data_IF_190742073660
#
_entry.id   IF_190742073660
#
_cell.length_a   1.000
_cell.length_b   1.000
_cell.length_c   1.000
_cell.angle_alpha   90.00
_cell.angle_beta   90.00
_cell.angle_gamma   90.00
#
_symmetry.space_group_name_H-M   'P 1'
#
loop_
_entity.id
_entity.type
_entity.pdbx_description
1 polymer ?
#
# COMPACT_ATOMS: atom_id res chain seq x y z
N UNK A 1 -6.49 -14.86 -19.86
CA UNK A 1 -6.26 -14.74 -18.40
C UNK A 1 -5.89 -13.65 -17.54
N UNK A 2 -6.40 -12.99 -17.02
CA UNK A 2 -6.10 -11.75 -16.58
C UNK A 2 -4.77 -12.05 -15.49
N UNK A 3 -4.31 -11.18 -15.18
CA UNK A 3 -3.43 -10.97 -13.59
C UNK A 3 -3.70 -10.98 -12.59
N UNK A 4 -3.51 -11.31 -11.49
CA UNK A 4 -4.22 -11.58 -10.38
C UNK A 4 -4.20 -10.35 -9.70
N UNK A 5 -5.08 -9.66 -8.92
CA UNK A 5 -5.01 -8.00 -8.07
C UNK A 5 -5.20 -8.72 -6.74
N UNK A 6 -4.28 -7.56 -5.90
CA UNK A 6 -4.10 -7.45 -4.64
C UNK A 6 -4.60 -5.66 -4.18
N UNK A 7 -4.74 -5.81 -3.21
CA UNK A 7 -5.26 -4.65 -2.53
C UNK A 7 -4.07 -4.37 -1.37
N UNK A 8 -3.50 -2.94 -1.42
CA UNK A 8 -2.20 -2.89 -0.35
C UNK A 8 -2.82 -1.63 0.41
N UNK A 9 -2.50 -1.80 1.79
CA UNK A 9 -2.48 -1.36 2.85
C UNK A 9 -1.75 -0.48 3.28
N UNK A 10 -1.38 0.62 3.35
CA UNK A 10 0.26 0.96 3.68
C UNK A 10 -0.39 2.28 4.54
N UNK A 11 -0.21 1.40 6.14
CA UNK A 11 -0.68 2.55 7.24
C UNK A 11 0.62 3.46 7.05
N UNK A 12 0.38 5.38 7.08
CA UNK A 12 1.51 6.05 7.41
C UNK A 12 1.41 7.00 8.94
N UNK A 13 2.64 7.18 9.52
CA UNK A 13 1.85 8.60 10.05
C UNK A 13 3.90 9.26 10.16
N UNK A 14 3.28 10.45 9.51
CA UNK A 14 4.71 11.44 9.27
C UNK A 14 5.86 10.49 8.49
N UNK A 15 5.60 9.83 7.71
CA UNK A 15 6.59 8.95 6.42
C UNK A 15 6.93 9.42 5.45
N UNK A 16 7.16 11.04 5.37
CA UNK A 16 7.04 11.91 4.13
C UNK A 16 8.54 11.44 3.23
N UNK A 17 10.15 11.24 4.73
CA UNK A 17 10.84 10.66 3.93
C UNK A 17 11.29 9.38 3.17
N UNK A 18 10.23 8.65 3.63
CA UNK A 18 10.57 7.13 3.08
C UNK A 18 9.30 6.78 1.80
N UNK A 19 8.14 7.25 2.40
CA UNK A 19 7.31 7.29 1.56
C UNK A 19 7.15 7.40 0.09
N UNK A 20 7.86 8.00 -0.71
CA UNK A 20 7.76 8.43 -1.98
C UNK A 20 8.73 6.97 -2.90
N UNK A 21 9.82 7.00 -2.42
CA UNK A 21 10.70 5.79 -2.53
C UNK A 21 10.37 4.43 -2.40
N UNK A 22 9.48 3.92 -1.58
CA UNK A 22 8.47 2.80 -1.23
C UNK A 22 7.59 2.64 -2.12
N UNK A 23 6.63 3.66 -2.35
CA UNK A 23 5.55 3.76 -3.38
C UNK A 23 5.97 3.29 -4.77
N UNK A 24 7.06 4.09 -4.49
CA UNK A 24 7.74 3.84 -6.14
C UNK A 24 7.75 2.23 -6.71
N UNK A 25 8.66 1.90 -5.57
CA UNK A 25 8.77 0.01 -6.13
C UNK A 25 7.96 -0.34 -5.42
N UNK A 26 7.11 -0.05 -5.02
CA UNK A 26 5.48 -1.37 -4.89
C UNK A 26 4.93 -0.76 -5.98
N UNK A 27 4.59 0.13 -6.20
CA UNK A 27 3.75 0.38 -7.90
C UNK A 27 4.97 -0.09 -8.96
N UNK A 28 6.06 -0.43 -9.07
CA UNK A 28 6.69 -1.00 -9.93
C UNK A 28 6.93 -2.45 -9.98
N UNK A 29 6.59 -2.98 -9.01
CA UNK A 29 5.78 -4.68 -8.69
C UNK A 29 5.66 -5.26 -10.24
N UNK A 30 6.24 -5.92 -10.41
CA UNK A 30 5.66 -6.65 -12.11
C UNK A 30 4.80 -8.20 -11.58
N UNK A 31 3.57 -8.19 -12.96
CA UNK A 31 2.82 -10.10 -12.27
C UNK A 31 1.68 -10.04 -11.55
N UNK A 32 1.41 -8.57 -11.37
CA UNK A 32 0.09 -8.33 -10.80
C UNK A 32 -0.58 -6.85 -10.63
N UNK A 33 -1.94 -6.85 -10.70
CA UNK A 33 -2.74 -5.62 -10.39
C UNK A 33 -2.70 -5.24 -8.91
N UNK A 34 -1.97 -3.90 -8.93
CA UNK A 34 -1.74 -3.82 -7.13
C UNK A 34 -2.72 -2.72 -7.33
N UNK A 35 -3.39 -2.49 -6.13
CA UNK A 35 -4.31 -1.26 -5.79
C UNK A 35 -3.91 -0.74 -4.58
N UNK A 36 -3.21 0.85 -4.27
CA UNK A 36 -2.74 0.84 -2.78
C UNK A 36 -3.77 1.89 -2.39
N UNK A 37 -3.83 1.43 -1.51
CA UNK A 37 -4.38 2.83 -0.22
C UNK A 37 -3.45 2.68 0.70
N UNK A 38 -3.41 4.46 0.91
CA UNK A 38 -2.57 4.51 2.19
C UNK A 38 -3.58 5.31 3.27
N UNK A 39 -3.58 4.56 4.51
CA UNK A 39 -4.30 5.13 5.34
C UNK A 39 -3.25 5.71 5.96
N UNK A 40 -3.91 7.53 6.13
CA UNK A 40 -2.78 8.10 7.01
C UNK A 40 -3.40 8.64 8.39
N UNK A 41 -2.86 8.37 9.44
CA UNK A 41 -3.36 8.37 10.51
C UNK A 41 -3.02 10.14 11.46
N UNK A 42 -3.28 10.94 10.28
CA UNK A 42 -2.82 12.73 10.72
C UNK A 42 -1.30 12.94 10.45
N UNK A 43 -0.83 12.37 9.94
CA UNK A 43 0.76 13.33 9.00
C UNK A 43 0.81 14.59 9.50
N UNK A 44 1.77 15.38 9.71
CA UNK A 44 2.08 16.58 9.64
C UNK A 44 2.60 17.29 9.02
N UNK A 45 3.35 16.10 8.23
CA UNK A 45 4.54 16.14 7.31
C UNK A 45 3.51 15.90 6.08
N UNK A 46 4.60 16.29 4.90
CA UNK A 46 3.75 16.12 3.13
C UNK A 46 3.67 14.63 2.62
N UNK A 47 3.82 13.26 3.89
CA UNK A 47 3.63 12.29 3.42
C UNK A 47 2.11 11.81 2.64
N UNK A 48 1.07 12.69 3.01
CA UNK A 48 -0.47 12.21 1.58
C UNK A 48 -0.20 13.02 -0.04
N UNK A 49 0.56 14.78 0.75
CA UNK A 49 0.66 14.80 -0.79
C UNK A 49 1.80 14.11 -1.54
N UNK A 50 2.69 13.38 -0.69
CA UNK A 50 3.75 12.48 -1.63
C UNK A 50 2.81 11.37 -2.50
N UNK A 51 2.12 10.71 -2.13
CA UNK A 51 1.16 9.82 -1.97
C UNK A 51 0.31 10.03 -3.14
N UNK A 52 -0.65 11.09 -2.96
CA UNK A 52 -1.35 11.66 -4.20
C UNK A 52 -0.70 12.04 -5.26
N UNK A 53 0.25 12.43 -5.35
CA UNK A 53 1.26 13.19 -6.70
C UNK A 53 1.58 11.73 -7.39
N UNK A 54 1.34 10.34 -6.63
CA UNK A 54 1.90 9.06 -7.63
C UNK A 54 0.67 8.43 -7.33
N UNK A 55 -0.95 9.15 -7.81
CA UNK A 55 -1.63 8.55 -8.16
C UNK A 55 -2.65 7.79 -7.55
N UNK A 56 -1.86 7.29 -6.18
CA UNK A 56 -2.49 6.12 -5.15
C UNK A 56 -3.32 7.08 -3.97
N UNK A 57 -4.69 6.10 -3.87
CA UNK A 57 -5.68 6.60 -2.66
C UNK A 57 -5.14 6.68 -1.58
N UNK A 58 -5.57 7.49 -1.14
CA UNK A 58 -5.33 8.36 0.78
C UNK A 58 -6.68 8.10 1.55
N UNK A 59 -6.65 7.54 2.39
CA UNK A 59 -7.74 7.47 3.41
C UNK A 59 -7.74 8.39 4.60
N UNK A 60 -8.51 9.22 5.31
CA UNK A 60 -7.53 9.72 6.95
C UNK A 60 -8.35 8.89 7.56
N UNK A 61 -7.79 8.40 8.99
CA UNK A 61 -8.20 7.76 10.20
C UNK A 61 -7.66 8.51 11.42
N UNK A 62 -8.02 8.07 12.65
CA UNK A 62 -7.81 8.51 13.95
C UNK A 62 -6.23 7.77 13.81
N UNK A 63 -5.44 8.06 14.68
CA UNK A 63 -4.23 7.48 14.92
C UNK A 63 -3.85 6.23 15.67
N UNK A 64 -3.48 5.58 14.93
CA UNK A 64 -3.98 4.30 15.97
C UNK A 64 -3.87 2.97 14.65
N UNK A 65 -2.64 1.71 14.95
CA UNK A 65 -2.99 0.85 14.04
C UNK A 65 -4.24 0.12 13.61
N UNK A 66 -5.30 -0.20 14.49
CA UNK A 66 -6.43 -0.62 14.36
C UNK A 66 -7.42 0.10 13.60
N UNK A 67 -6.99 1.55 13.45
CA UNK A 67 -7.93 2.70 13.13
C UNK A 67 -7.52 2.53 11.45
N UNK A 68 -6.37 2.80 11.51
CA UNK A 68 -5.80 2.65 10.02
C UNK A 68 -5.97 1.47 9.36
N UNK A 69 -5.94 0.60 9.40
CA UNK A 69 -5.87 -0.80 8.77
C UNK A 69 -7.19 -1.13 8.49
N UNK A 70 -8.50 -0.61 9.47
CA UNK A 70 -9.46 -0.44 9.18
C UNK A 70 -10.22 0.34 7.98
N UNK A 71 -9.64 1.98 8.39
CA UNK A 71 -10.23 3.24 7.17
C UNK A 71 -9.74 2.54 5.61
N UNK A 72 -8.49 1.84 5.79
CA UNK A 72 -7.74 1.33 4.61
C UNK A 72 -8.57 0.00 3.65
N UNK A 73 -9.08 -0.74 4.69
CA UNK A 73 -9.55 -2.03 4.65
C UNK A 73 -10.71 -1.68 4.12
N UNK A 74 -11.70 -0.81 4.09
CA UNK A 74 -13.08 -0.56 4.07
C UNK A 74 -12.91 0.68 2.81
N UNK A 75 -11.79 0.59 2.67
CA UNK A 75 -11.71 1.30 0.81
C UNK A 75 -11.00 0.53 0.07
N UNK A 76 -10.84 -1.05 0.45
CA UNK A 76 -10.14 -1.65 -0.78
C UNK A 76 -11.70 -2.36 -0.88
N UNK A 77 -11.85 -3.20 -2.17
CA UNK A 77 -12.63 -3.95 -2.76
C UNK A 77 -12.76 -5.36 -2.25
N UNK A 78 -13.35 -6.00 -2.86
CA UNK A 78 -12.96 -7.64 -2.13
C UNK A 78 -11.75 -8.14 -2.56
N UNK A 79 -11.15 -9.51 -1.75
CA UNK A 79 -10.24 -9.70 -2.47
C UNK A 79 -8.68 -10.19 -1.93
N UNK A 80 -8.17 -10.01 -2.61
CA UNK A 80 -7.04 -10.53 -1.50
C UNK A 80 -6.42 -9.15 -1.19
N UNK A 81 -6.12 -9.12 0.14
CA UNK A 81 -5.62 -7.84 0.67
C UNK A 81 -4.26 -7.81 1.39
N UNK A 82 -3.42 -6.73 1.38
CA UNK A 82 -2.01 -7.43 2.32
C UNK A 82 -1.56 -5.55 2.67
N UNK A 83 -0.91 -6.35 3.91
CA UNK A 83 -0.41 -4.74 4.79
C UNK A 83 1.17 -4.54 4.27
N UNK A 84 1.41 -3.71 3.89
CA UNK A 84 2.63 -3.61 3.39
C UNK A 84 3.35 -1.64 4.66
N UNK A 85 4.41 -1.70 5.29
CA UNK A 85 4.87 -0.56 5.76
C UNK A 85 5.84 0.05 5.35
N UNK A 86 5.79 1.46 4.93
CA UNK A 86 6.76 2.32 4.02
C UNK A 86 7.93 1.82 4.22
N UNK A 87 8.80 1.05 5.61
CA UNK A 87 10.13 0.72 5.41
C UNK A 87 10.03 -1.06 4.84
N UNK A 88 9.24 -1.45 4.30
CA UNK A 88 9.35 -2.88 3.72
C UNK A 88 10.19 -2.55 2.40
N UNK A 89 10.83 -3.51 1.94
CA UNK A 89 11.89 -3.73 0.30
C UNK A 89 11.72 -4.10 0.03
N UNK A 90 11.37 -4.14 -1.84
CA UNK A 90 11.49 -5.47 -2.89
C UNK A 90 12.97 -5.18 -2.60
N UNK A 91 13.19 -7.12 -3.33
CA UNK A 91 14.46 -7.09 -3.55
C UNK A 91 14.24 -7.76 -4.83
N UNK A 92 13.31 -7.90 -5.37
CA UNK A 92 12.81 -8.25 -7.12
C UNK A 92 11.68 -7.84 -7.11
N UNK A 93 11.66 -7.86 -9.17
CA UNK A 93 10.41 -6.81 -9.27
C UNK A 93 9.69 -7.98 -9.40
N UNK A 94 9.35 -9.50 -9.33
CA UNK A 94 7.71 -9.69 -8.89
C UNK A 94 8.30 -10.93 -7.65
N UNK A 95 8.84 -9.53 -6.55
CA UNK A 95 8.35 -10.71 -5.35
C UNK A 95 7.19 -10.38 -4.62
N UNK A 96 6.35 -9.42 -5.08
CA UNK A 96 4.95 -9.23 -4.41
C UNK A 96 4.05 -10.79 -5.34
N UNK A 97 4.34 -10.86 -6.64
CA UNK A 97 3.60 -11.29 -7.29
C UNK A 97 4.34 -12.95 -6.83
N UNK A 98 5.12 -12.81 -6.59
CA UNK A 98 5.33 -14.90 -6.01
C UNK A 98 4.75 -15.35 -4.65
N UNK A 99 4.40 -13.61 -3.76
CA UNK A 99 4.52 -13.89 -2.18
C UNK A 99 2.66 -14.07 -2.65
N UNK A 100 1.67 -13.57 -3.54
CA UNK A 100 0.46 -13.50 -3.99
C UNK A 100 0.36 -15.20 -4.77
N UNK A 101 0.64 -15.32 -5.40
CA UNK A 101 0.82 -16.99 -5.85
C UNK A 101 0.83 -18.03 -4.39
N UNK A 102 1.88 -17.59 -3.66
CA UNK A 102 1.99 -19.21 -2.87
C UNK A 102 0.45 -19.14 -1.73
N UNK A 103 0.13 -17.78 -1.70
CA UNK A 103 -1.34 -17.83 -0.78
C UNK A 103 -2.68 -18.09 -2.13
N UNK A 104 -2.61 -18.00 -2.81
CA UNK A 104 -3.78 -18.35 -3.75
C UNK A 104 -3.59 -20.07 -4.58
N UNK A 105 -2.35 -20.52 -4.79
CA UNK A 105 -2.26 -21.72 -5.05
C UNK A 105 -2.28 -22.85 -4.23
#
# INVERSE_FOLDING_TARGET
MGLPSVSVVVPTLDEGAQIGPFLDQLLAQDGLIINVVVADGGSADDTCAQALQRGVRVVHSPRGRGAQLNAGRAACGGGLLCVLHVDSAFTAPDQLARAVDHFVA
#
